data_IF_308749756830
#
_entry.id   IF_308749756830
#
_cell.length_a   1.000
_cell.length_b   1.000
_cell.length_c   1.000
_cell.angle_alpha   90.00
_cell.angle_beta   90.00
_cell.angle_gamma   90.00
#
_symmetry.space_group_name_H-M   'P 1'
#
loop_
_entity.id
_entity.type
_entity.pdbx_description
1 polymer ?
#
# COMPACT_ATOMS: atom_id res chain seq x y z
N UNK A 1 -33.08 27.88 18.41
CA UNK A 1 -33.73 26.88 17.17
C UNK A 1 -32.95 26.88 15.98
N UNK A 2 -32.78 25.80 14.88
CA UNK A 2 -32.39 25.18 13.81
C UNK A 2 -32.69 26.47 12.86
N UNK A 3 -31.80 26.41 11.45
CA UNK A 3 -30.92 25.47 10.47
C UNK A 3 -30.18 26.65 9.26
N UNK A 4 -29.03 26.52 9.20
CA UNK A 4 -28.07 26.74 7.95
C UNK A 4 -27.61 26.94 7.66
N UNK A 5 -26.52 25.57 7.16
CA UNK A 5 -25.19 26.33 6.68
C UNK A 5 -24.79 27.43 6.22
N UNK A 6 -23.73 28.78 6.26
CA UNK A 6 -22.60 28.65 5.66
C UNK A 6 -21.17 29.36 6.56
N UNK A 7 -20.46 28.24 6.52
CA UNK A 7 -19.03 29.28 6.51
C UNK A 7 -18.59 29.53 5.47
N UNK A 8 -18.43 30.81 4.91
CA UNK A 8 -17.69 31.93 4.26
C UNK A 8 -16.01 31.31 3.81
N UNK A 9 -15.66 30.84 2.73
CA UNK A 9 -14.37 30.87 2.50
C UNK A 9 -14.58 32.28 1.55
N UNK A 10 -12.90 33.24 1.47
CA UNK A 10 -13.15 33.95 0.65
C UNK A 10 -12.99 34.08 -0.01
N UNK A 11 -13.54 34.42 -1.48
CA UNK A 11 -13.08 34.37 -2.62
C UNK A 11 -12.21 35.88 -3.15
N UNK A 12 -10.61 35.88 -2.58
CA UNK A 12 -9.76 36.25 -3.56
C UNK A 12 -8.96 35.58 -4.17
N UNK A 13 -9.41 35.18 -5.61
CA UNK A 13 -9.06 34.51 -6.65
C UNK A 13 -7.68 34.88 -7.15
N UNK A 14 -6.51 35.32 -6.53
CA UNK A 14 -5.17 35.62 -7.59
C UNK A 14 -5.27 34.73 -8.50
N UNK A 15 -5.50 35.37 -9.66
CA UNK A 15 -5.40 34.43 -11.65
C UNK A 15 -3.87 34.62 -11.77
N UNK A 16 -3.07 33.55 -11.13
CA UNK A 16 -2.04 32.87 -12.34
C UNK A 16 -1.77 31.59 -12.04
N UNK A 17 -1.64 31.04 -12.70
CA UNK A 17 -1.58 29.11 -13.21
C UNK A 17 -1.33 28.17 -12.50
N UNK A 18 -1.34 27.24 -13.10
CA UNK A 18 -1.70 26.09 -11.99
C UNK A 18 -2.79 25.56 -10.81
N UNK A 19 -3.02 24.58 -11.14
CA UNK A 19 -4.60 24.14 -10.07
C UNK A 19 -3.62 23.59 -8.93
N UNK A 20 -3.85 24.20 -7.50
CA UNK A 20 -3.46 23.99 -6.50
C UNK A 20 -5.09 23.62 -5.90
N UNK A 21 -4.80 22.16 -5.45
CA UNK A 21 -6.16 21.92 -5.02
C UNK A 21 -6.30 22.08 -3.49
N UNK A 22 -7.25 22.71 -2.80
CA UNK A 22 -7.59 22.36 -1.34
C UNK A 22 -8.14 21.39 -1.01
N UNK A 23 -7.54 20.38 -0.97
CA UNK A 23 -7.51 19.08 -0.24
C UNK A 23 -8.46 19.09 0.94
N UNK A 24 -9.79 18.68 0.54
CA UNK A 24 -10.95 17.94 1.83
C UNK A 24 -10.36 16.82 2.70
N UNK A 25 -11.18 16.83 4.20
CA UNK A 25 -10.67 16.03 4.94
C UNK A 25 -11.46 14.51 4.67
N UNK A 26 -12.61 14.52 3.72
CA UNK A 26 -13.06 13.08 2.96
C UNK A 26 -11.77 12.74 2.17
N UNK A 27 -11.31 12.86 1.25
CA UNK A 27 -10.44 12.49 0.19
C UNK A 27 -9.64 12.14 0.85
N UNK A 28 -8.55 12.57 2.13
CA UNK A 28 -7.67 12.24 2.74
C UNK A 28 -8.19 10.71 3.09
N UNK A 29 -9.26 10.57 4.25
CA UNK A 29 -9.99 9.05 4.50
C UNK A 29 -10.13 8.41 3.81
N UNK A 30 -10.33 8.48 2.32
CA UNK A 30 -10.30 7.44 1.29
C UNK A 30 -8.98 7.21 1.26
N UNK A 31 -8.44 7.81 0.80
CA UNK A 31 -6.69 7.42 0.95
C UNK A 31 -6.25 6.76 1.44
N UNK A 32 -6.24 6.84 3.09
CA UNK A 32 -5.96 6.11 4.28
C UNK A 32 -6.74 4.88 4.21
N UNK A 33 -7.56 4.68 3.77
CA UNK A 33 -8.53 3.30 3.79
C UNK A 33 -8.48 2.14 2.69
N UNK A 34 -8.01 3.00 1.67
CA UNK A 34 -7.61 2.30 0.68
C UNK A 34 -5.55 1.33 0.90
N UNK A 35 -5.11 2.40 1.71
CA UNK A 35 -3.68 1.96 2.02
C UNK A 35 -3.89 0.76 2.61
N UNK A 36 -4.66 1.08 3.69
CA UNK A 36 -4.72 0.12 4.97
C UNK A 36 -5.56 -1.49 4.10
N UNK A 37 -5.98 -1.17 3.05
CA UNK A 37 -6.89 -2.48 2.30
C UNK A 37 -5.51 -3.19 1.27
N UNK A 38 -4.58 -2.30 1.21
CA UNK A 38 -3.65 -2.62 0.36
C UNK A 38 -2.70 -3.74 0.94
N UNK A 39 -2.27 -3.16 2.22
CA UNK A 39 -1.45 -3.84 3.65
C UNK A 39 -2.73 -5.16 3.90
N UNK A 40 -3.45 -5.06 4.17
CA UNK A 40 -4.26 -6.25 4.44
C UNK A 40 -4.67 -7.29 3.69
N UNK A 41 -4.27 -6.80 2.32
CA UNK A 41 -5.17 -7.90 1.10
C UNK A 41 -3.63 -9.48 1.34
N UNK A 42 -4.62 -10.22 0.81
CA UNK A 42 -4.19 -11.88 1.16
C UNK A 42 -2.74 -12.04 0.44
N UNK A 43 -1.63 -12.72 0.54
CA UNK A 43 -0.85 -13.39 -0.36
C UNK A 43 -1.26 -13.36 -1.71
N UNK A 44 -0.47 -12.96 -2.77
CA UNK A 44 -1.04 -12.58 -4.28
C UNK A 44 -1.08 -14.60 -4.83
N UNK A 45 -0.26 -15.44 -4.19
CA UNK A 45 0.05 -16.51 -4.65
C UNK A 45 -1.07 -17.51 -4.23
N UNK A 46 -1.49 -17.12 -3.31
CA UNK A 46 -2.52 -18.39 -2.48
C UNK A 46 -3.95 -17.84 -1.88
N UNK A 47 -4.23 -16.63 -1.81
CA UNK A 47 -4.83 -15.49 -1.84
C UNK A 47 -5.93 -16.00 -0.48
N UNK A 48 -5.47 -17.09 0.30
CA UNK A 48 -5.38 -17.42 1.86
C UNK A 48 -4.84 -16.80 2.83
N UNK A 49 -3.13 -16.29 2.93
CA UNK A 49 -2.84 -16.01 3.88
C UNK A 49 -2.32 -14.42 4.09
N UNK A 50 -1.83 -14.07 4.96
CA UNK A 50 -1.66 -13.14 5.37
C UNK A 50 -0.28 -12.68 4.69
N UNK A 51 0.36 -11.15 3.83
CA UNK A 51 1.80 -11.24 3.76
C UNK A 51 2.72 -11.23 5.08
N UNK A 52 2.67 -12.37 5.42
CA UNK A 52 4.13 -12.07 6.19
C UNK A 52 5.33 -13.12 5.80
N UNK A 53 5.71 -13.06 4.72
CA UNK A 53 7.03 -13.60 3.72
C UNK A 53 7.33 -12.54 2.90
N UNK A 54 7.97 -11.81 3.60
CA UNK A 54 9.59 -10.78 2.74
C UNK A 54 10.46 -11.45 1.84
N UNK A 55 10.19 -11.38 0.55
CA UNK A 55 11.13 -11.68 -0.42
C UNK A 55 12.30 -11.05 -0.64
N UNK A 56 13.55 -11.43 -0.24
CA UNK A 56 14.82 -10.46 -0.15
C UNK A 56 15.31 -10.56 -1.38
N UNK A 57 15.78 -9.25 -1.90
CA UNK A 57 16.94 -9.64 -3.44
C UNK A 57 17.59 -8.36 -3.03
N UNK A 58 19.05 -8.57 -3.22
CA UNK A 58 20.15 -7.38 -2.44
C UNK A 58 20.02 -6.36 -1.54
N UNK A 59 19.67 -5.71 -1.40
CA UNK A 59 19.20 -4.38 -0.01
C UNK A 59 17.48 -4.22 0.00
N UNK A 60 16.72 -5.03 -1.06
CA UNK A 60 15.22 -4.51 -1.00
C UNK A 60 14.87 -6.00 -0.93
N UNK A 61 13.39 -5.45 -0.87
CA UNK A 61 12.24 -6.76 -0.91
C UNK A 61 10.84 -6.35 -1.35
N UNK A 62 9.98 -7.42 -1.60
CA UNK A 62 9.01 -7.24 -1.94
C UNK A 62 7.74 -8.13 -1.20
N UNK A 63 6.86 -7.48 -0.34
CA UNK A 63 5.99 -8.46 0.72
C UNK A 63 4.81 -8.39 -0.38
N UNK A 64 4.80 -9.56 -0.97
CA UNK A 64 3.35 -9.98 -1.69
C UNK A 64 2.76 -10.99 -1.16
N UNK A 65 3.64 -11.86 -0.30
CA UNK A 65 3.70 -13.27 -0.38
C UNK A 65 3.15 -13.57 1.20
N UNK A 66 2.80 -14.65 1.58
CA UNK A 66 3.08 -15.53 2.68
C UNK A 66 4.50 -15.95 2.78
N UNK A 67 4.59 -16.34 4.07
CA UNK A 67 6.28 -16.88 4.40
C UNK A 67 6.18 -18.42 3.90
N UNK A 68 4.97 -18.85 3.71
CA UNK A 68 4.88 -20.34 3.13
C UNK A 68 5.14 -20.17 1.60
N UNK A 69 4.52 -19.65 0.52
CA UNK A 69 4.32 -19.33 -0.31
C UNK A 69 6.07 -18.81 -1.02
N UNK A 70 6.68 -17.66 -0.17
CA UNK A 70 8.04 -17.09 -0.49
C UNK A 70 9.02 -18.21 -0.54
N UNK A 71 9.16 -19.38 1.10
CA UNK A 71 10.06 -20.10 1.15
C UNK A 71 9.72 -21.02 -0.01
N UNK A 72 8.50 -21.86 -0.56
CA UNK A 72 7.95 -22.44 -1.57
C UNK A 72 8.54 -21.77 -2.82
N UNK A 73 8.89 -20.38 -3.51
CA UNK A 73 9.15 -20.32 -4.77
C UNK A 73 10.96 -19.97 -4.61
N UNK A 74 12.02 -19.95 -3.12
CA UNK A 74 13.00 -19.75 -2.56
C UNK A 74 13.68 -21.63 -2.76
N UNK A 75 12.86 -21.96 -2.19
CA UNK A 75 13.43 -23.31 -2.41
C UNK A 75 13.22 -24.11 -4.49
N UNK A 76 12.02 -23.83 -5.13
CA UNK A 76 12.04 -23.52 -6.61
C UNK A 76 12.79 -22.89 -7.73
N UNK A 77 13.91 -22.13 -6.88
CA UNK A 77 14.47 -21.39 -7.42
C UNK A 77 14.07 -20.20 -8.36
N UNK A 78 12.68 -20.20 -7.98
CA UNK A 78 11.78 -19.55 -8.79
C UNK A 78 12.32 -17.77 -8.59
N UNK A 79 12.34 -17.32 -10.09
CA UNK A 79 12.06 -15.56 -9.38
C UNK A 79 11.27 -14.83 -8.82
N UNK A 80 11.52 -13.51 -8.14
CA UNK A 80 11.07 -12.57 -7.43
C UNK A 80 9.49 -12.31 -8.44
N UNK A 81 8.19 -12.61 -8.04
CA UNK A 81 7.26 -12.47 -8.68
C UNK A 81 6.95 -11.12 -9.44
N UNK A 82 7.51 -10.20 -8.46
CA UNK A 82 7.01 -8.94 -8.81
C UNK A 82 8.22 -7.82 -9.41
N UNK A 83 9.66 -8.18 -9.48
CA UNK A 83 10.57 -7.89 -10.57
C UNK A 83 11.90 -8.72 -10.86
N UNK A 84 10.98 -9.80 -10.48
CA UNK A 84 12.00 -11.58 -11.32
C UNK A 84 13.41 -11.15 -10.60
N UNK A 85 13.91 -10.54 -10.13
CA UNK A 85 15.26 -10.85 -9.35
C UNK A 85 15.49 -12.21 -9.03
N UNK A 86 16.45 -12.91 -8.71
CA UNK A 86 16.83 -13.56 -8.07
C UNK A 86 16.50 -13.82 -5.98
N UNK A 87 15.64 -14.81 -5.61
CA UNK A 87 15.60 -14.91 -4.06
C UNK A 87 16.56 -15.50 -3.57
N UNK A 88 17.32 -14.14 -2.54
CA UNK A 88 18.58 -14.42 -1.74
C UNK A 88 17.52 -15.20 -0.71
N UNK A 89 16.76 -14.28 0.08
CA UNK A 89 15.76 -15.03 1.39
C UNK A 89 14.61 -14.69 1.24
N UNK A 90 14.37 -15.39 1.97
CA UNK A 90 12.83 -15.39 2.58
C UNK A 90 12.64 -15.24 4.23
N UNK A 91 12.42 -13.72 4.48
CA UNK A 91 12.58 -13.48 6.15
C UNK A 91 10.62 -13.48 6.31
N UNK A 92 10.59 -13.67 7.85
CA UNK A 92 8.93 -14.23 8.27
C UNK A 92 8.82 -12.49 8.73
N UNK A 93 7.88 -11.84 8.94
CA UNK A 93 7.70 -10.53 9.17
C UNK A 93 6.42 -10.69 10.12
N UNK A 94 6.35 -10.04 11.32
CA UNK A 94 5.60 -10.12 12.52
C UNK A 94 5.12 -8.72 12.52
N UNK A 95 3.66 -7.93 11.88
CA UNK A 95 3.62 -6.66 12.69
C UNK A 95 3.21 -6.48 14.19
N UNK A 96 3.29 -5.78 14.80
CA UNK A 96 2.84 -5.42 16.37
C UNK A 96 2.85 -3.70 16.61
#
# INVERSE_FOLDING_TARGET
MTCGSSMSVPWTRALLGSRWKCWTEEEEEVESLESIKTLLSPCFLCQHRPRDGNIVHGRTAHLVACFRCARMLKKKRSPCPVCRKEIKMVIRIFMG
#
